data_IF_544493982490
#
_entry.id   IF_544493982490
#
_cell.length_a   1.000
_cell.length_b   1.000
_cell.length_c   1.000
_cell.angle_alpha   90.00
_cell.angle_beta   90.00
_cell.angle_gamma   90.00
#
_symmetry.space_group_name_H-M   'P 1'
#
loop_
_entity.id
_entity.type
_entity.pdbx_description
1 polymer ?
#
# COMPACT_ATOMS: atom_id res chain seq x y z
N UNK A 1 -13.38 5.91 -8.58
CA UNK A 1 -13.09 4.85 -9.00
C UNK A 1 -13.92 4.37 -10.41
N UNK A 2 -15.07 4.36 -10.12
CA UNK A 2 -16.35 3.17 -10.73
C UNK A 2 -16.81 4.21 -12.37
N UNK A 3 -16.35 5.15 -12.22
CA UNK A 3 -16.62 6.00 -13.59
C UNK A 3 -15.79 7.41 -13.15
N UNK A 4 -14.33 6.85 -13.46
CA UNK A 4 -13.81 8.30 -13.03
C UNK A 4 -13.28 9.42 -14.65
N UNK A 5 -13.52 10.37 -14.04
CA UNK A 5 -13.75 11.49 -15.05
C UNK A 5 -12.43 12.47 -14.85
N UNK A 6 -11.58 12.79 -15.98
CA UNK A 6 -10.62 13.65 -16.27
C UNK A 6 -10.89 14.74 -17.07
N UNK A 7 -10.74 16.21 -16.76
CA UNK A 7 -10.48 16.89 -17.45
C UNK A 7 -9.51 17.35 -18.11
N UNK A 8 -9.34 17.14 -19.77
CA UNK A 8 -8.38 17.97 -20.97
C UNK A 8 -8.36 19.30 -19.83
N UNK A 9 -6.72 19.34 -20.03
CA UNK A 9 -6.41 21.08 -19.81
C UNK A 9 -5.40 21.43 -20.87
N UNK A 10 -5.39 22.51 -21.73
CA UNK A 10 -4.30 22.85 -22.00
C UNK A 10 -3.84 24.01 -22.27
N UNK A 11 -2.82 23.85 -21.93
CA UNK A 11 -1.76 25.07 -21.03
C UNK A 11 -0.73 25.80 -22.74
N UNK A 12 -1.65 27.21 -23.06
CA UNK A 12 -0.42 28.08 -23.86
C UNK A 12 0.54 29.13 -23.69
N UNK A 13 1.62 28.88 -23.67
CA UNK A 13 2.70 30.17 -23.91
C UNK A 13 3.34 30.36 -25.37
N UNK A 14 2.68 31.92 -25.42
CA UNK A 14 3.53 32.10 -26.98
C UNK A 14 2.72 30.80 -28.41
N UNK A 15 3.48 30.10 -28.82
CA UNK A 15 3.28 29.45 -29.66
C UNK A 15 3.72 27.62 -29.24
N UNK A 16 3.69 27.84 -27.67
CA UNK A 16 4.18 26.39 -26.89
C UNK A 16 2.34 25.95 -26.65
N UNK A 17 2.45 25.27 -26.60
CA UNK A 17 1.05 24.02 -26.33
C UNK A 17 1.71 22.93 -25.27
N UNK A 18 0.92 22.82 -24.25
CA UNK A 18 1.08 21.24 -23.85
C UNK A 18 -0.55 20.90 -22.86
N UNK A 19 -0.60 19.88 -23.23
CA UNK A 19 -1.90 19.18 -22.78
C UNK A 19 -1.66 18.34 -21.82
N UNK A 20 -2.48 18.66 -21.00
CA UNK A 20 -2.24 17.76 -19.59
C UNK A 20 -4.20 17.26 -19.16
N UNK A 21 -4.17 17.19 -18.01
CA UNK A 21 -5.18 16.57 -17.52
C UNK A 21 -5.42 16.80 -16.01
N UNK A 22 -6.43 16.48 -14.71
CA UNK A 22 -7.06 17.01 -13.88
C UNK A 22 -7.91 16.05 -13.50
N UNK A 23 -7.98 15.38 -12.41
CA UNK A 23 -9.51 15.00 -11.57
C UNK A 23 -9.67 15.66 -10.34
N UNK A 24 -11.24 15.50 -9.78
CA UNK A 24 -11.69 16.55 -9.07
C UNK A 24 -12.50 15.57 -8.00
N UNK A 25 -11.21 15.24 -7.03
CA UNK A 25 -11.59 14.42 -5.60
C UNK A 25 -11.96 15.19 -4.28
N UNK A 26 -12.22 14.34 -3.83
CA UNK A 26 -11.87 14.63 -1.98
C UNK A 26 -11.96 13.86 -1.25
N UNK A 27 -10.61 13.62 -0.35
CA UNK A 27 -10.22 12.66 0.75
C UNK A 27 -10.31 12.95 1.69
N UNK A 28 -10.96 11.93 2.97
CA UNK A 28 -11.13 12.95 4.49
C UNK A 28 -11.35 11.16 5.23
N UNK A 29 -11.26 11.99 6.49
CA UNK A 29 -11.77 10.92 7.67
C UNK A 29 -12.82 11.56 8.05
N UNK A 30 -13.69 10.94 8.52
CA UNK A 30 -14.60 11.35 9.44
C UNK A 30 -15.35 10.51 9.92
N UNK A 31 -16.68 10.60 11.34
CA UNK A 31 -17.81 9.66 11.61
C UNK A 31 -18.57 9.46 10.67
N UNK A 32 -19.27 8.14 10.05
CA UNK A 32 -20.56 7.67 9.51
C UNK A 32 -21.72 7.60 10.46
N UNK A 33 -23.27 7.78 9.90
CA UNK A 33 -23.57 7.89 10.49
C UNK A 33 -24.26 7.21 11.71
N UNK A 34 -23.20 5.86 12.19
CA UNK A 34 -23.07 5.51 13.15
C UNK A 34 -22.17 5.99 14.57
N UNK A 35 -21.52 6.74 13.88
CA UNK A 35 -20.39 7.32 14.86
C UNK A 35 -19.51 6.58 14.64
N UNK A 36 -19.12 5.72 13.54
CA UNK A 36 -17.85 5.21 13.25
C UNK A 36 -16.97 5.57 12.81
N UNK A 37 -15.62 6.01 12.91
CA UNK A 37 -14.58 6.58 11.74
C UNK A 37 -14.43 5.77 10.83
N UNK A 38 -14.49 6.87 9.58
CA UNK A 38 -14.50 6.42 7.88
C UNK A 38 -13.39 6.97 7.48
N UNK A 39 -12.88 6.30 6.17
CA UNK A 39 -12.09 7.44 5.23
C UNK A 39 -13.55 7.35 4.11
N UNK A 40 -13.50 8.69 3.69
CA UNK A 40 -14.45 9.62 2.60
C UNK A 40 -14.07 9.52 1.45
N UNK A 41 -14.28 9.67 0.58
CA UNK A 41 -14.65 9.89 -0.82
C UNK A 41 -15.55 10.51 -1.81
N UNK A 42 -15.61 11.72 -2.02
CA UNK A 42 -16.37 12.26 -2.51
C UNK A 42 -17.48 12.61 -1.47
N UNK A 43 -17.23 12.76 0.07
CA UNK A 43 -18.41 12.72 1.01
C UNK A 43 -18.74 11.67 1.34
N UNK A 44 -17.97 10.47 0.97
CA UNK A 44 -19.42 9.67 1.09
C UNK A 44 -18.30 8.31 1.65
N UNK A 45 -19.01 7.79 2.70
CA UNK A 45 -17.64 6.63 3.27
C UNK A 45 -17.16 5.51 2.19
N UNK A 46 -15.88 5.33 2.36
CA UNK A 46 -15.01 4.57 1.17
C UNK A 46 -14.48 3.58 1.88
N UNK A 47 -14.58 2.21 1.33
CA UNK A 47 -13.73 1.11 1.51
C UNK A 47 -13.09 0.90 0.65
N UNK A 48 -11.17 1.03 1.40
CA UNK A 48 -10.00 0.66 0.56
C UNK A 48 -9.71 -0.93 0.31
N UNK A 49 -10.54 -1.54 -0.63
CA UNK A 49 -9.95 -3.18 -0.78
C UNK A 49 -8.95 -3.20 -1.62
N UNK A 50 -7.80 -3.58 -1.41
CA UNK A 50 -6.60 -3.00 -2.08
C UNK A 50 -5.64 -4.21 -2.25
N UNK A 51 -4.92 -4.30 -2.64
CA UNK A 51 -3.95 -5.39 -2.97
C UNK A 51 -1.85 -4.80 -2.79
N UNK A 52 -1.54 -4.92 -2.51
CA UNK A 52 0.30 -4.80 -2.12
C UNK A 52 0.80 -4.99 -3.65
N UNK A 53 0.97 -4.13 -4.22
CA UNK A 53 2.37 -4.16 -5.60
C UNK A 53 3.97 -3.82 -5.33
N UNK A 54 4.51 -5.12 -5.48
CA UNK A 54 5.72 -4.68 -5.28
C UNK A 54 6.71 -4.12 -6.96
N UNK A 55 5.65 -4.34 -7.66
CA UNK A 55 5.72 -3.67 -9.07
C UNK A 55 7.50 -4.54 -10.15
N UNK A 56 7.43 -5.65 -9.49
CA UNK A 56 8.42 -6.61 -10.06
C UNK A 56 8.29 -7.43 -11.68
N UNK A 57 9.09 -7.79 -12.29
CA UNK A 57 8.50 -8.40 -13.67
C UNK A 57 9.80 -8.82 -14.22
N UNK A 58 9.60 -10.19 -14.84
CA UNK A 58 10.40 -11.71 -15.31
C UNK A 58 11.91 -10.70 -15.86
N UNK A 59 10.76 -10.45 -17.18
CA UNK A 59 11.82 -9.88 -18.20
C UNK A 59 12.82 -8.63 -17.87
N UNK A 60 12.61 -7.67 -16.82
CA UNK A 60 13.02 -6.30 -16.70
C UNK A 60 13.29 -5.93 -15.15
N UNK A 61 13.11 -6.84 -13.77
CA UNK A 61 12.84 -6.23 -12.75
C UNK A 61 12.45 -5.12 -12.49
N UNK A 62 12.85 -4.25 -11.97
CA UNK A 62 12.07 -2.41 -11.59
C UNK A 62 11.24 -2.46 -12.68
N UNK A 63 11.37 -2.76 -13.76
CA UNK A 63 10.62 -1.70 -14.93
C UNK A 63 9.71 -2.46 -15.61
N UNK A 64 8.34 -2.02 -15.70
CA UNK A 64 7.24 -2.89 -16.81
C UNK A 64 7.82 -2.96 -18.09
N UNK A 65 7.68 -3.92 -18.69
CA UNK A 65 8.42 -4.19 -19.91
C UNK A 65 7.73 -3.56 -20.99
N UNK A 66 6.26 -3.14 -20.64
CA UNK A 66 5.38 -2.52 -21.85
C UNK A 66 4.53 -1.26 -20.71
N UNK A 67 3.77 -0.48 -21.47
CA UNK A 67 2.16 0.58 -20.95
C UNK A 67 1.00 -1.13 -20.69
N UNK A 68 0.86 -1.54 -21.89
CA UNK A 68 -0.01 -3.12 -21.59
C UNK A 68 0.31 -4.14 -20.49
N UNK A 69 1.22 -3.91 -19.89
CA UNK A 69 1.51 -4.80 -18.69
C UNK A 69 1.52 -3.65 -17.68
N UNK A 70 1.60 -2.61 -17.50
CA UNK A 70 0.91 -2.03 -16.31
C UNK A 70 -0.80 -2.04 -16.28
N UNK A 71 -1.15 -1.79 -17.20
CA UNK A 71 -2.72 -1.71 -17.71
C UNK A 71 -3.26 -2.89 -17.72
N UNK A 72 -2.25 -3.93 -18.00
CA UNK A 72 -3.04 -5.76 -17.48
C UNK A 72 -3.23 -5.74 -16.31
N UNK A 73 -2.10 -5.98 -15.35
CA UNK A 73 -2.44 -5.67 -13.91
C UNK A 73 -3.53 -4.71 -13.39
N UNK A 74 -3.33 -3.57 -13.38
CA UNK A 74 -4.51 -2.49 -13.08
C UNK A 74 -5.71 -3.24 -13.77
N UNK A 75 -6.18 -3.19 -14.60
CA UNK A 75 -7.45 -4.42 -15.05
C UNK A 75 -7.84 -5.28 -14.32
N UNK A 76 -6.91 -6.32 -14.20
CA UNK A 76 -7.36 -7.91 -13.46
C UNK A 76 -7.05 -7.44 -12.38
N UNK A 77 -7.16 -6.38 -11.16
CA UNK A 77 -6.74 -6.49 -10.20
C UNK A 77 -8.70 -5.52 -9.89
N UNK A 78 -9.01 -4.87 -10.99
CA UNK A 78 -10.44 -3.89 -10.51
C UNK A 78 -11.04 -5.63 -11.13
N UNK A 79 -11.04 -6.44 -11.72
CA UNK A 79 -12.01 -7.36 -12.45
C UNK A 79 -11.94 -8.38 -10.92
N UNK A 80 -11.05 -8.48 -9.77
CA UNK A 80 -11.10 -9.60 -9.11
C UNK A 80 -11.95 -8.84 -8.21
N UNK A 81 -12.53 -7.03 -8.32
CA UNK A 81 -13.02 -6.67 -7.17
C UNK A 81 -12.32 -5.63 -6.56
N UNK A 82 -10.48 -5.54 -6.72
CA UNK A 82 -10.11 -4.39 -6.00
C UNK A 82 -10.03 -3.27 -6.44
N UNK A 83 -10.01 -2.12 -6.13
CA UNK A 83 -10.49 -0.53 -6.05
C UNK A 83 -9.28 0.35 -5.60
N UNK A 84 -8.01 -0.38 -5.12
CA UNK A 84 -6.77 0.05 -4.83
C UNK A 84 -5.25 -0.70 -4.98
N UNK A 85 -4.40 -0.18 -5.48
CA UNK A 85 -2.89 -0.45 -4.91
C UNK A 85 -2.22 0.23 -4.02
N UNK A 86 -2.11 -0.79 -3.23
CA UNK A 86 -0.63 -0.16 -2.72
C UNK A 86 0.64 -0.62 -3.00
N UNK A 87 1.36 0.49 -3.77
CA UNK A 87 2.11 0.31 -4.59
C UNK A 87 3.34 0.50 -3.32
N UNK A 88 4.12 -1.00 -3.31
CA UNK A 88 4.82 -1.20 -2.24
C UNK A 88 6.77 -0.54 -2.14
N UNK A 89 6.78 0.10 -1.43
CA UNK A 89 8.26 0.66 -1.14
C UNK A 89 9.05 0.90 -2.72
N UNK A 90 8.22 1.49 -3.60
CA UNK A 90 9.04 1.81 -4.86
C UNK A 90 8.22 2.96 -5.74
N UNK A 91 8.59 3.54 -6.17
CA UNK A 91 8.02 4.91 -7.32
C UNK A 91 8.28 4.39 -8.52
N UNK A 92 6.99 4.09 -9.52
CA UNK A 92 6.50 3.80 -10.49
C UNK A 92 7.24 4.88 -11.75
N UNK A 93 7.27 4.39 -12.56
CA UNK A 93 7.41 5.45 -13.65
C UNK A 93 5.56 6.13 -13.86
N UNK A 94 5.95 6.82 -14.43
CA UNK A 94 4.68 8.09 -14.13
C UNK A 94 3.18 8.05 -14.98
N UNK A 95 3.54 7.20 -16.33
CA UNK A 95 2.52 6.48 -16.73
C UNK A 95 1.42 5.30 -15.84
N UNK A 96 2.26 4.65 -15.22
CA UNK A 96 1.43 3.82 -13.89
C UNK A 96 0.31 4.40 -13.48
N UNK A 97 0.71 6.09 -12.89
CA UNK A 97 -0.42 6.77 -11.96
C UNK A 97 -1.47 6.91 -13.36
N UNK A 98 -0.82 7.76 -14.48
CA UNK A 98 -1.86 8.20 -15.76
C UNK A 98 -2.97 6.88 -15.61
N UNK A 99 -2.20 5.61 -15.82
CA UNK A 99 -3.54 4.61 -15.86
C UNK A 99 -4.11 4.63 -14.46
N UNK A 100 -3.60 4.64 -13.63
CA UNK A 100 -4.77 4.34 -12.42
C UNK A 100 -5.27 5.43 -12.61
N UNK A 101 -5.50 7.10 -12.89
CA UNK A 101 -6.21 7.94 -13.18
C UNK A 101 -7.39 7.30 -13.65
N UNK A 102 -7.12 7.39 -14.97
CA UNK A 102 -8.22 7.45 -16.24
C UNK A 102 -8.69 5.83 -16.03
N UNK A 103 -8.11 4.91 -15.24
CA UNK A 103 -9.13 3.22 -15.26
C UNK A 103 -9.64 3.47 -13.94
N UNK A 104 -9.29 4.57 -12.23
CA UNK A 104 -10.15 4.68 -11.54
C UNK A 104 -9.61 3.80 -10.62
N UNK A 105 -8.31 3.38 -10.05
CA UNK A 105 -7.67 2.67 -9.58
C UNK A 105 -7.01 3.63 -8.43
N UNK A 106 -7.28 3.83 -6.74
CA UNK A 106 -7.08 4.32 -6.24
C UNK A 106 -5.59 3.81 -6.21
N UNK A 107 -4.60 4.68 -5.31
CA UNK A 107 -3.25 4.72 -5.45
C UNK A 107 -2.77 4.36 -3.40
N UNK A 108 -2.22 4.09 -2.81
CA UNK A 108 -1.38 3.88 -1.73
C UNK A 108 0.12 3.94 -2.00
N UNK A 109 0.58 5.66 -1.99
CA UNK A 109 2.01 5.71 -2.28
C UNK A 109 2.93 5.26 -1.24
N UNK A 110 4.06 4.58 -0.86
CA UNK A 110 5.25 4.03 -0.38
C UNK A 110 6.21 4.81 -0.60
N UNK A 111 6.85 5.45 0.15
CA UNK A 111 8.29 6.04 -0.11
C UNK A 111 9.01 4.60 0.00
N UNK A 112 10.03 4.70 -1.13
CA UNK A 112 11.13 4.02 -1.19
C UNK A 112 12.00 3.98 0.37
N UNK A 113 12.47 3.10 0.93
CA UNK A 113 12.74 3.07 2.53
C UNK A 113 14.22 2.22 2.32
N UNK A 114 15.42 2.22 3.37
CA UNK A 114 16.23 1.35 3.33
C UNK A 114 16.93 1.75 4.73
N UNK A 115 18.20 0.95 5.13
CA UNK A 115 19.11 1.36 6.30
C UNK A 115 20.26 0.52 6.77
N UNK A 116 20.95 0.51 6.77
CA UNK A 116 21.70 -0.39 7.20
C UNK A 116 21.60 -1.78 7.45
N UNK A 117 22.18 -2.57 7.50
CA UNK A 117 21.84 -4.46 8.17
C UNK A 117 20.58 -4.05 9.20
N UNK A 118 20.14 -4.69 8.96
CA UNK A 118 18.78 -4.77 9.94
C UNK A 118 18.90 -6.21 11.11
N UNK A 119 18.79 -5.77 12.50
CA UNK A 119 18.28 -6.91 13.41
C UNK A 119 16.85 -7.53 13.18
N UNK A 120 16.70 -8.99 12.39
CA UNK A 120 16.08 -9.59 11.76
C UNK A 120 14.83 -9.74 13.28
N UNK A 121 15.38 -9.60 14.59
CA UNK A 121 14.59 -9.99 15.29
C UNK A 121 14.15 -9.22 16.34
N UNK A 122 14.88 -7.82 15.74
CA UNK A 122 14.07 -6.73 16.23
C UNK A 122 12.86 -6.52 15.26
N UNK A 123 13.07 -5.60 13.84
CA UNK A 123 12.22 -5.30 12.84
C UNK A 123 11.01 -6.37 12.81
N UNK A 124 11.36 -7.86 12.70
CA UNK A 124 10.27 -8.53 12.35
C UNK A 124 9.67 -9.25 13.64
N UNK A 125 10.08 -9.85 14.59
CA UNK A 125 10.14 -11.24 15.13
C UNK A 125 8.79 -10.08 16.26
N UNK A 126 9.75 -9.20 17.14
CA UNK A 126 9.09 -8.45 18.54
C UNK A 126 8.29 -7.85 17.92
N UNK A 127 8.20 -7.38 16.73
CA UNK A 127 6.71 -6.68 16.45
C UNK A 127 5.53 -7.65 16.20
N UNK A 128 5.38 -8.64 15.57
CA UNK A 128 5.01 -9.45 15.66
C UNK A 128 4.09 -10.39 16.50
N UNK A 129 5.17 -10.75 17.97
CA UNK A 129 4.95 -10.85 18.89
C UNK A 129 4.31 -10.30 20.03
N UNK A 130 4.16 -8.91 20.12
CA UNK A 130 3.67 -8.12 20.65
C UNK A 130 3.55 -6.32 20.01
N UNK A 131 2.39 -6.35 19.34
CA UNK A 131 2.30 -4.90 19.35
C UNK A 131 2.02 -3.81 20.19
N UNK A 132 1.94 -4.02 21.73
CA UNK A 132 2.29 -3.31 22.60
C UNK A 132 3.75 -3.01 23.21
N UNK A 133 5.15 -3.76 22.25
CA UNK A 133 6.47 -3.47 22.19
C UNK A 133 6.57 -2.29 21.49
N UNK A 134 6.09 -2.75 19.85
CA UNK A 134 6.25 -1.97 18.84
C UNK A 134 6.06 -0.72 18.88
N UNK A 135 4.62 -0.24 19.52
CA UNK A 135 4.21 1.16 19.75
C UNK A 135 4.98 1.50 20.93
N UNK A 136 5.31 1.14 21.85
CA UNK A 136 6.78 1.58 22.83
C UNK A 136 7.72 2.29 22.45
N UNK A 137 8.50 1.97 21.21
CA UNK A 137 10.05 2.12 20.97
C UNK A 137 9.58 3.40 19.93
N UNK A 138 10.11 4.11 20.73
CA UNK A 138 10.88 5.41 19.57
C UNK A 138 12.02 5.62 18.68
N UNK A 139 11.12 5.72 17.65
CA UNK A 139 11.96 5.87 15.91
C UNK A 139 12.93 6.63 15.73
N UNK A 140 13.48 7.83 17.29
CA UNK A 140 14.23 8.11 17.25
C UNK A 140 15.71 7.64 17.98
N UNK A 141 15.63 5.92 17.89
CA UNK A 141 16.83 5.42 18.54
C UNK A 141 17.07 4.82 16.89
N UNK A 142 18.09 6.04 16.32
CA UNK A 142 18.51 5.72 14.57
C UNK A 142 19.50 4.55 15.05
N UNK A 143 19.95 3.87 16.06
CA UNK A 143 21.07 3.07 15.70
C UNK A 143 20.40 1.68 15.90
N UNK A 144 19.48 1.57 16.33
CA UNK A 144 18.46 0.04 16.21
C UNK A 144 17.90 -0.57 14.92
N UNK A 145 17.01 1.36 14.37
CA UNK A 145 16.39 1.09 13.10
C UNK A 145 17.08 1.75 11.89
N UNK A 146 18.83 1.34 12.01
CA UNK A 146 19.69 0.91 11.08
C UNK A 146 19.81 2.69 10.18
N UNK A 147 19.38 3.65 11.30
CA UNK A 147 19.45 5.55 10.55
C UNK A 147 20.38 6.08 10.94
N UNK A 148 21.62 5.85 11.38
CA UNK A 148 22.25 6.48 12.50
C UNK A 148 23.30 7.83 11.73
N UNK A 149 23.17 7.51 10.68
CA UNK A 149 23.89 8.56 8.90
C UNK A 149 22.73 9.60 9.34
N UNK A 150 23.70 10.44 9.64
CA UNK A 150 22.92 12.00 9.31
C UNK A 150 22.63 11.98 7.93
N UNK A 151 23.60 12.04 7.27
CA UNK A 151 23.58 12.46 5.26
C UNK A 151 22.06 11.68 4.87
N UNK A 152 22.57 10.04 5.15
CA UNK A 152 20.96 9.80 4.69
C UNK A 152 19.97 9.66 5.04
N UNK A 153 19.63 10.22 6.26
CA UNK A 153 18.49 10.73 6.79
C UNK A 153 18.24 12.01 6.14
N UNK A 154 18.77 13.10 5.49
CA UNK A 154 18.41 14.46 5.15
C UNK A 154 18.22 13.92 3.79
N UNK A 155 19.05 13.59 2.94
CA UNK A 155 18.57 12.96 1.38
C UNK A 155 17.27 12.12 1.44
N UNK A 156 16.90 11.23 2.69
CA UNK A 156 15.49 10.77 2.69
C UNK A 156 14.44 11.87 2.65
N UNK A 157 14.62 12.81 3.02
CA UNK A 157 13.48 13.99 3.38
C UNK A 157 13.49 14.78 1.97
N UNK A 158 15.04 14.99 1.57
CA UNK A 158 14.74 15.19 0.16
C UNK A 158 13.96 14.54 -0.66
N UNK A 159 14.32 12.91 -0.81
CA UNK A 159 13.47 12.30 -1.82
C UNK A 159 11.79 11.96 -1.49
N UNK A 160 11.50 12.16 -0.16
CA UNK A 160 10.22 12.32 0.25
C UNK A 160 9.21 13.23 -0.32
N UNK A 161 10.05 14.76 -0.40
CA UNK A 161 9.91 15.85 -0.88
C UNK A 161 9.83 15.79 -2.10
N UNK A 162 10.39 15.22 -2.72
CA UNK A 162 10.53 15.31 -4.54
C UNK A 162 9.53 14.24 -5.00
N UNK A 163 9.42 13.25 -4.08
CA UNK A 163 8.43 11.97 -4.33
C UNK A 163 6.88 12.53 -4.47
N UNK A 164 6.43 13.56 -3.26
CA UNK A 164 5.34 14.18 -3.03
C UNK A 164 5.28 14.97 -3.91
N UNK A 165 5.89 16.37 -4.39
CA UNK A 165 6.26 17.31 -5.33
C UNK A 165 5.47 16.74 -6.95
N UNK A 166 6.66 15.68 -7.18
CA UNK A 166 6.75 15.09 -8.37
C UNK A 166 5.15 14.21 -8.98
N UNK A 167 4.53 13.80 -7.65
CA UNK A 167 3.40 12.86 -7.98
C UNK A 167 2.16 13.70 -7.35
N UNK A 168 2.48 15.03 -7.51
CA UNK A 168 1.25 15.93 -6.33
C UNK A 168 -0.05 15.78 -7.46
N UNK A 169 0.31 16.03 -8.90
CA UNK A 169 -0.99 15.98 -9.88
C UNK A 169 -1.59 14.73 -10.30
N UNK A 170 -1.45 13.62 -9.31
CA UNK A 170 -1.67 12.34 -10.32
C UNK A 170 -3.18 12.09 -9.00
N UNK A 171 -4.48 12.19 -9.68
CA UNK A 171 -5.50 12.08 -8.41
C UNK A 171 -5.92 10.63 -7.87
N UNK A 172 -5.37 9.71 -8.85
CA UNK A 172 -5.40 8.43 -7.98
C UNK A 172 -4.66 8.33 -6.70
N UNK A 173 -3.53 9.18 -6.50
CA UNK A 173 -2.90 8.35 -5.38
C UNK A 173 -4.22 9.32 -3.97
N UNK A 174 -4.20 8.48 -3.06
CA UNK A 174 -5.07 8.79 -2.14
C UNK A 174 -4.38 8.41 -0.86
N UNK A 175 -2.96 7.98 -0.44
CA UNK A 175 -2.46 8.04 0.71
C UNK A 175 -1.16 7.81 0.10
N UNK A 176 0.06 9.06 0.93
CA UNK A 176 1.14 8.75 1.06
C UNK A 176 1.50 7.99 2.41
N UNK A 177 2.47 7.25 1.80
CA UNK A 177 3.27 6.21 3.42
C UNK A 177 4.57 6.05 2.84
N UNK A 178 5.35 7.03 4.56
CA UNK A 178 6.30 7.64 4.16
C UNK A 178 7.52 6.43 4.96
N UNK A 179 6.92 5.05 5.89
CA UNK A 179 7.75 4.13 6.40
C UNK A 179 6.47 3.00 6.36
N UNK A 180 7.76 1.48 6.01
CA UNK A 180 6.99 0.41 6.05
C UNK A 180 7.71 -0.05 7.43
N UNK A 181 6.83 -1.11 8.21
CA UNK A 181 7.44 -2.44 9.12
C UNK A 181 8.42 -1.97 9.98
N UNK A 182 8.69 -0.58 10.18
CA UNK A 182 10.14 -0.07 10.99
C UNK A 182 11.64 -0.20 9.86
N UNK A 183 11.28 -0.55 8.69
CA UNK A 183 12.44 -0.90 7.63
C UNK A 183 13.13 0.57 7.84
N UNK A 184 14.24 0.72 8.47
CA UNK A 184 14.88 2.21 8.58
C UNK A 184 14.07 3.48 8.61
N UNK A 185 13.07 2.90 9.38
CA UNK A 185 12.26 4.48 9.93
C UNK A 185 12.73 5.02 11.00
N UNK A 186 12.39 6.54 10.84
CA UNK A 186 13.16 7.58 11.95
C UNK A 186 12.38 8.47 11.85
N UNK A 187 12.04 9.44 12.86
CA UNK A 187 11.60 10.60 13.13
C UNK A 187 10.05 10.69 12.11
N UNK A 188 9.28 9.74 12.36
CA UNK A 188 7.74 9.39 11.53
C UNK A 188 6.92 10.63 11.36
N UNK A 189 6.78 11.45 12.61
CA UNK A 189 6.21 11.80 13.18
C UNK A 189 6.48 13.68 12.53
N UNK A 190 7.78 13.48 12.00
CA UNK A 190 8.85 14.62 11.28
C UNK A 190 7.91 14.56 9.99
N UNK A 191 8.67 13.12 9.19
CA UNK A 191 8.25 12.92 7.80
C UNK A 191 6.57 13.10 7.62
N UNK A 192 5.36 12.68 8.59
CA UNK A 192 4.23 13.45 7.96
C UNK A 192 3.92 14.68 7.84
N UNK A 193 4.99 15.65 8.97
CA UNK A 193 4.83 16.88 8.64
C UNK A 193 4.86 17.41 7.58
N UNK A 194 6.28 16.93 7.13
CA UNK A 194 6.77 17.24 5.66
C UNK A 194 6.12 17.18 4.84
N UNK A 195 5.74 15.88 4.65
CA UNK A 195 4.61 15.67 3.56
C UNK A 195 3.24 16.43 3.50
N UNK A 196 2.25 16.81 4.72
CA UNK A 196 1.70 17.75 4.62
C UNK A 196 1.93 18.98 4.58
N UNK A 197 2.93 19.63 4.80
CA UNK A 197 3.13 20.74 3.98
C UNK A 197 3.62 20.77 2.62
N UNK A 198 3.20 19.70 2.21
CA UNK A 198 3.35 20.23 0.37
C UNK A 198 2.11 19.67 -0.19
N UNK A 199 1.24 18.63 0.49
CA UNK A 199 -0.27 18.28 0.77
C UNK A 199 -1.03 17.58 1.75
N UNK A 200 -1.36 18.74 1.90
CA UNK A 200 -2.94 18.53 3.17
C UNK A 200 -4.08 18.17 2.58
N UNK A 201 -4.11 17.77 1.11
CA UNK A 201 -4.86 17.32 0.71
C UNK A 201 -5.68 15.49 0.80
N UNK A 202 -4.43 14.67 0.72
CA UNK A 202 -4.34 13.31 0.71
C UNK A 202 -4.17 12.95 2.45
N UNK A 203 -4.56 11.45 2.63
CA UNK A 203 -4.38 10.75 3.79
C UNK A 203 -2.62 10.25 3.76
N UNK A 204 -2.48 10.11 5.10
CA UNK A 204 -1.22 9.63 5.44
C UNK A 204 -1.42 8.89 6.39
N UNK A 205 -0.40 7.29 5.77
CA UNK A 205 -0.11 6.15 6.99
C UNK A 205 1.60 6.59 7.53
N UNK A 206 1.85 7.04 8.37
CA UNK A 206 2.86 7.31 9.11
C UNK A 206 4.32 6.45 9.26
N UNK A 207 3.03 5.34 10.17
CA UNK A 207 4.36 4.03 9.58
C UNK A 207 3.21 2.66 9.83
N UNK A 208 3.47 2.28 8.67
CA UNK A 208 2.70 1.68 8.23
C UNK A 208 3.23 0.02 8.83
N UNK A 209 2.33 -0.85 9.31
CA UNK A 209 1.91 -2.04 10.00
C UNK A 209 2.42 -1.91 11.73
N UNK A 210 3.87 -1.51 12.01
CA UNK A 210 3.79 -1.59 13.37
C UNK A 210 4.93 -0.45 13.45
N UNK A 211 5.32 -0.32 14.64
CA UNK A 211 5.80 1.10 15.36
C UNK A 211 5.41 2.75 14.81
N UNK A 212 4.27 2.31 15.76
CA UNK A 212 3.64 3.72 14.91
C UNK A 212 4.00 4.84 16.52
N UNK A 213 3.82 6.16 15.51
CA UNK A 213 4.37 7.18 16.58
C UNK A 213 3.35 7.70 17.24
N UNK A 214 1.68 7.65 16.42
CA UNK A 214 1.02 8.45 17.05
C UNK A 214 0.33 9.59 16.01
N UNK A 215 0.88 9.52 14.81
CA UNK A 215 0.63 10.27 13.67
C UNK A 215 0.11 9.99 12.72
N UNK A 216 0.19 10.77 11.68
CA UNK A 216 -1.13 10.53 10.49
C UNK A 216 -2.71 10.20 10.53
N UNK A 217 -3.22 9.89 9.30
CA UNK A 217 -4.41 9.72 9.42
C UNK A 217 -5.06 8.34 9.62
N UNK A 218 -4.53 7.48 10.06
CA UNK A 218 -4.93 6.15 10.24
C UNK A 218 -3.96 4.89 11.37
N UNK A 219 -4.80 4.09 11.85
CA UNK A 219 -4.17 3.31 12.79
C UNK A 219 -3.93 1.97 11.86
N UNK A 220 -2.82 1.48 11.62
CA UNK A 220 -2.49 0.79 10.76
C UNK A 220 -1.89 -0.76 11.55
N UNK A 221 -2.71 -1.49 10.63
CA UNK A 221 -2.31 -3.56 11.27
C UNK A 221 -1.47 -4.07 9.91
N UNK A 222 -0.76 -4.91 10.53
CA UNK A 222 -0.40 -6.19 9.53
C UNK A 222 -0.74 -7.59 9.93
N UNK A 223 -1.37 -8.12 9.94
CA UNK A 223 -2.02 -9.62 10.17
C UNK A 223 -1.68 -10.41 9.33
N UNK A 224 -1.08 -11.84 9.68
CA UNK A 224 -0.40 -12.53 8.24
C UNK A 224 -1.01 -13.98 9.38
N UNK A 225 -0.68 -13.97 10.28
CA UNK A 225 -0.63 -15.26 11.55
C UNK A 225 -1.93 -15.33 12.61
N UNK A 226 -2.55 -14.09 12.77
CA UNK A 226 -3.46 -13.85 14.31
C UNK A 226 -4.71 -13.57 13.52
N UNK A 227 -5.84 -14.19 14.37
CA UNK A 227 -7.30 -14.09 13.94
C UNK A 227 -7.35 -12.54 14.33
N UNK A 228 -7.83 -11.64 13.17
CA UNK A 228 -7.64 -10.40 13.54
C UNK A 228 -8.93 -9.70 14.32
N UNK A 229 -8.87 -8.57 15.04
CA UNK A 229 -9.35 -8.16 16.63
C UNK A 229 -9.23 -6.57 16.25
N UNK A 230 -10.43 -6.38 15.35
CA UNK A 230 -9.97 -4.66 15.31
C UNK A 230 -10.73 -3.96 17.02
N UNK A 231 -9.97 -3.11 17.04
CA UNK A 231 -10.56 -1.79 18.30
C UNK A 231 -10.56 -0.45 17.95
N UNK A 232 -12.09 -0.03 17.69
CA UNK A 232 -12.49 0.83 17.55
C UNK A 232 -11.10 2.81 17.95
N UNK A 233 -10.99 3.37 17.07
CA UNK A 233 -9.74 3.83 17.67
C UNK A 233 -11.05 5.65 17.66
N UNK A 234 -10.34 6.44 18.16
CA UNK A 234 -10.84 7.59 18.63
C UNK A 234 -11.17 9.10 17.78
N UNK A 235 -9.41 8.82 17.38
CA UNK A 235 -9.04 9.88 16.44
C UNK A 235 -8.47 9.43 15.48
N UNK A 236 -8.39 8.13 14.56
CA UNK A 236 -7.65 7.72 13.22
C UNK A 236 -8.40 6.88 13.24
N UNK A 237 -8.74 6.71 12.13
CA UNK A 237 -9.41 5.29 11.31
C UNK A 237 -8.10 3.93 11.19
N UNK A 238 -9.16 2.95 11.65
CA UNK A 238 -8.26 1.95 11.46
C UNK A 238 -8.52 1.06 10.00
N UNK A 239 -7.22 0.69 9.72
CA UNK A 239 -6.46 0.25 8.26
C UNK A 239 -5.83 -1.30 8.51
N UNK A 240 -6.36 -2.38 7.59
CA UNK A 240 -5.70 -3.30 8.23
C UNK A 240 -4.67 -3.19 6.22
N UNK A 241 -3.39 -2.85 6.50
CA UNK A 241 -2.37 -2.67 5.45
C UNK A 241 -1.69 -3.68 4.73
N UNK A 242 -1.69 -4.77 5.55
CA UNK A 242 -1.34 -5.87 5.19
C UNK A 242 -1.65 -7.48 5.54
N UNK A 243 -2.21 -8.28 4.49
CA UNK A 243 -2.89 -9.65 5.49
C UNK A 243 -2.93 -10.65 4.11
N UNK A 244 -3.14 -11.48 4.86
CA UNK A 244 -3.17 -12.82 3.95
C UNK A 244 -1.48 -13.79 3.45
N UNK A 245 -1.19 -12.92 2.51
CA UNK A 245 0.20 -13.72 1.61
C UNK A 245 -0.27 -15.12 1.39
N UNK A 246 -1.30 -15.55 0.94
CA UNK A 246 -1.54 -17.08 0.48
C UNK A 246 -0.85 -17.56 -0.12
N UNK A 247 0.40 -18.51 -0.18
CA UNK A 247 0.73 -19.38 -1.00
C UNK A 247 0.28 -20.37 -1.49
N UNK A 248 0.65 -20.71 -3.05
CA UNK A 248 -0.03 -21.26 -4.22
C UNK A 248 0.85 -21.69 -5.01
N UNK A 249 1.98 -22.50 -5.05
CA UNK A 249 2.64 -22.58 -6.25
C UNK A 249 2.48 -23.39 -7.30
N UNK A 250 2.62 -22.57 -8.37
CA UNK A 250 2.22 -23.06 -9.86
C UNK A 250 3.26 -23.58 -10.90
N UNK A 251 3.37 -24.61 -10.95
CA UNK A 251 4.33 -25.42 -11.65
C UNK A 251 4.37 -25.02 -13.13
N UNK A 252 5.72 -24.86 -13.46
CA UNK A 252 5.91 -24.69 -14.63
C UNK A 252 6.02 -22.93 -14.79
N UNK A 253 5.68 -22.01 -13.66
CA UNK A 253 4.88 -20.43 -13.44
C UNK A 253 6.18 -20.07 -12.50
N UNK A 254 6.80 -20.66 -11.73
CA UNK A 254 7.71 -20.46 -10.70
C UNK A 254 9.40 -20.05 -11.32
N UNK A 255 9.56 -19.13 -10.60
CA UNK A 255 11.21 -18.42 -10.94
C UNK A 255 12.10 -19.28 -10.29
N UNK A 256 12.14 -19.60 -9.58
CA UNK A 256 12.63 -20.28 -8.56
C UNK A 256 12.64 -21.36 -7.48
N UNK A 257 13.50 -21.82 -6.93
CA UNK A 257 12.91 -23.17 -6.08
C UNK A 257 12.56 -22.69 -4.95
N UNK A 258 13.15 -22.13 -4.25
CA UNK A 258 12.41 -21.80 -2.91
C UNK A 258 11.65 -20.43 -2.92
N UNK A 259 10.55 -21.10 -1.92
CA UNK A 259 9.36 -20.85 -2.01
C UNK A 259 8.83 -20.04 -0.27
N UNK A 260 8.18 -18.88 -0.91
CA UNK A 260 7.60 -18.07 0.47
C UNK A 260 6.52 -18.14 0.71
N UNK A 261 5.70 -18.12 1.60
CA UNK A 261 4.69 -17.58 2.34
C UNK A 261 3.93 -17.61 3.57
N UNK A 262 2.82 -17.33 3.74
CA UNK A 262 2.62 -17.55 5.46
C UNK A 262 1.55 -18.63 5.56
N UNK A 263 0.67 -18.77 4.27
CA UNK A 263 0.05 -20.11 4.23
C UNK A 263 0.31 -20.73 3.42
N UNK A 264 -0.01 -22.19 3.06
CA UNK A 264 0.51 -22.67 2.12
C UNK A 264 -0.77 -23.86 1.24
N UNK A 265 -1.05 -23.32 0.00
CA UNK A 265 -2.26 -24.34 -0.62
C UNK A 265 -1.59 -25.04 -1.98
N UNK A 266 -2.83 -25.78 -2.45
CA UNK A 266 -1.92 -26.67 -3.51
C UNK A 266 -3.20 -26.92 -4.41
N UNK A 267 -4.38 -25.70 -4.30
CA UNK A 267 -5.07 -26.09 -5.66
C UNK A 267 -5.66 -24.07 -5.74
N UNK A 268 -6.05 -23.82 -7.01
CA UNK A 268 -7.13 -22.75 -7.33
C UNK A 268 -8.20 -22.82 -6.04
N UNK A 269 -8.54 -23.83 -6.32
CA UNK A 269 -10.00 -24.04 -5.45
C UNK A 269 -10.08 -23.68 -3.65
N UNK A 270 -8.92 -24.07 -3.72
CA UNK A 270 -8.13 -24.44 -1.66
C UNK A 270 -8.09 -22.75 -1.25
N UNK A 271 -6.92 -22.17 -2.10
CA UNK A 271 -7.00 -21.06 -2.21
C UNK A 271 -7.85 -20.13 -2.20
N UNK A 272 -8.96 -19.96 -3.24
CA UNK A 272 -9.97 -19.53 -3.50
C UNK A 272 -11.09 -19.61 -2.01
N UNK A 273 -11.01 -20.94 -1.49
CA UNK A 273 -12.44 -21.34 -0.48
C UNK A 273 -11.78 -20.20 0.81
N UNK A 274 -10.09 -20.52 1.02
CA UNK A 274 -9.47 -20.27 2.27
C UNK A 274 -9.80 -18.23 2.07
N UNK A 275 -9.47 -17.81 0.58
CA UNK A 275 -9.61 -16.52 0.84
C UNK A 275 -10.73 -15.97 0.78
N UNK A 276 -11.86 -16.28 0.21
CA UNK A 276 -13.40 -15.84 0.76
C UNK A 276 -13.28 -16.08 2.37
N UNK A 277 -12.97 -17.28 2.96
CA UNK A 277 -13.19 -17.28 4.70
C UNK A 277 -12.70 -16.64 5.25
N UNK A 278 -11.66 -15.79 4.86
CA UNK A 278 -10.29 -14.52 5.73
C UNK A 278 -11.54 -13.61 5.12
N UNK A 279 -12.46 -13.34 4.69
CA UNK A 279 -13.08 -12.46 4.58
C UNK A 279 -14.22 -12.34 5.32
N UNK A 280 -15.14 -13.35 5.44
CA UNK A 280 -16.24 -13.88 5.54
C UNK A 280 -16.06 -14.34 7.39
N UNK A 281 -14.93 -14.85 7.96
CA UNK A 281 -14.61 -14.97 9.24
C UNK A 281 -13.51 -13.21 10.19
N UNK A 282 -12.89 -12.52 9.21
CA UNK A 282 -12.32 -11.73 9.68
C UNK A 282 -12.14 -10.42 9.44
N UNK A 283 -12.47 -10.16 7.51
CA UNK A 283 -12.75 -8.88 7.06
C UNK A 283 -14.10 -8.51 7.50
N UNK A 284 -15.39 -9.16 7.24
CA UNK A 284 -16.55 -8.85 7.51
C UNK A 284 -17.18 -8.18 9.07
N UNK A 285 -17.11 -9.06 9.80
CA UNK A 285 -17.11 -8.96 11.17
C UNK A 285 -16.97 -7.70 11.95
N UNK A 286 -15.31 -7.34 11.27
CA UNK A 286 -14.51 -5.91 12.08
C UNK A 286 -15.02 -4.61 11.17
N UNK A 287 -15.75 -4.95 10.27
CA UNK A 287 -16.31 -3.31 9.39
C UNK A 287 -17.38 -2.73 10.78
N UNK A 288 -18.34 -3.33 11.76
CA UNK A 288 -18.57 -2.84 12.48
C UNK A 288 -17.93 -2.42 13.90
N UNK A 289 -16.42 -2.42 13.97
CA UNK A 289 -15.59 -2.06 14.48
C UNK A 289 -14.51 -0.82 14.13
N UNK A 290 -15.03 -0.32 12.75
CA UNK A 290 -14.10 0.27 12.56
C UNK A 290 -12.95 0.36 11.33
N UNK A 291 -13.11 -1.00 11.07
CA UNK A 291 -12.12 -1.41 9.97
C UNK A 291 -12.95 -0.81 8.13
N UNK A 292 -11.39 -0.21 7.79
CA UNK A 292 -11.63 0.77 6.51
C UNK A 292 -10.95 0.89 5.46
N UNK A 293 -9.55 0.08 5.73
CA UNK A 293 -9.18 -0.86 4.42
C UNK A 293 -8.62 -2.44 4.82
N UNK A 294 -8.52 -2.98 3.65
CA UNK A 294 -8.20 -4.28 4.09
C UNK A 294 -7.13 -4.28 2.51
N UNK A 295 -5.43 -4.58 2.60
CA UNK A 295 -4.48 -4.51 1.40
C UNK A 295 -4.18 -6.17 1.65
N UNK A 296 -4.09 -6.68 0.59
CA UNK A 296 -4.18 -8.31 0.66
C UNK A 296 -2.45 -8.41 -0.44
N UNK A 297 -1.68 -9.39 0.58
CA UNK A 297 -0.41 -9.30 -0.27
C UNK A 297 -0.38 -10.92 -0.46
N UNK A 298 -0.45 -10.67 -2.20
CA UNK A 298 -0.17 -9.41 -2.81
C UNK A 298 -0.46 -9.69 -4.51
N UNK A 299 0.08 -8.54 -5.26
CA UNK A 299 -0.56 -8.85 -6.69
C UNK A 299 -0.02 -9.95 -7.66
N UNK A 300 1.06 -9.79 -7.82
CA UNK A 300 1.99 -11.19 -8.15
C UNK A 300 2.86 -12.01 -7.57
N UNK A 301 3.10 -13.09 -7.52
CA UNK A 301 4.71 -13.69 -7.41
C UNK A 301 5.96 -13.07 -7.86
N UNK A 302 6.68 -12.95 -7.02
CA UNK A 302 7.87 -12.39 -7.37
C UNK A 302 9.29 -13.25 -6.67
N UNK A 303 9.91 -14.03 -7.41
CA UNK A 303 11.24 -14.42 -6.95
C UNK A 303 10.81 -15.89 -6.40
N UNK A 304 11.18 -16.19 -4.85
CA UNK A 304 10.67 -17.03 -3.97
C UNK A 304 9.50 -16.76 -3.32
N UNK A 305 8.57 -15.04 -3.25
CA UNK A 305 7.40 -15.31 -2.54
C UNK A 305 6.10 -15.52 -3.67
N UNK A 306 5.71 -16.65 -3.38
CA UNK A 306 5.03 -17.28 -4.57
C UNK A 306 3.53 -16.77 -3.49
N UNK A 307 3.21 -16.03 -3.05
CA UNK A 307 1.53 -15.43 -2.52
C UNK A 307 1.19 -13.98 -3.27
N UNK A 308 1.52 -14.46 -4.78
CA UNK A 308 0.49 -13.31 -5.30
C UNK A 308 -0.69 -13.87 -5.60
N UNK A 309 -1.53 -13.15 -5.95
CA UNK A 309 -2.78 -13.28 -6.70
C UNK A 309 -2.67 -13.54 -7.82
N UNK A 310 -1.68 -13.32 -9.26
CA UNK A 310 -0.74 -13.96 -10.16
C UNK A 310 0.02 -14.33 -10.12
N UNK A 311 0.53 -15.33 -10.73
CA UNK A 311 2.25 -15.72 -11.10
C UNK A 311 3.18 -14.77 -11.69
N UNK A 312 4.33 -14.75 -11.66
CA UNK A 312 5.12 -13.72 -11.71
C UNK A 312 4.98 -13.36 -13.15
N UNK A 313 4.60 -14.28 -14.14
CA UNK A 313 4.80 -14.14 -15.24
C UNK A 313 3.58 -13.29 -15.76
N UNK A 314 2.58 -12.89 -15.24
CA UNK A 314 0.95 -12.36 -14.92
C UNK A 314 0.06 -13.80 -16.43
N UNK A 315 0.98 -14.95 -16.44
CA UNK A 315 -0.11 -15.68 -17.37
C UNK A 315 -1.41 -16.50 -16.37
N UNK A 316 -1.09 -16.61 -15.07
CA UNK A 316 -2.07 -17.02 -14.17
C UNK A 316 -2.73 -16.41 -13.42
N UNK A 317 -4.39 -16.79 -13.23
CA UNK A 317 -4.72 -16.32 -12.20
C UNK A 317 -5.16 -16.77 -11.40
N UNK A 318 -4.74 -16.69 -9.70
CA UNK A 318 -4.49 -17.96 -8.98
C UNK A 318 -6.09 -17.65 -7.84
N UNK A 319 -6.87 -17.04 -8.22
CA UNK A 319 -8.02 -17.01 -7.50
C UNK A 319 -8.81 -17.05 -8.90
N UNK A 320 -10.33 -17.82 -8.27
CA UNK A 320 -11.83 -17.97 -8.94
C UNK A 320 -12.22 -16.82 -8.83
#
# INVERSE_FOLDING_TARGET
PDTPHLYDVIIRYGEDEVRSYFGMRKLSTGRDGKGILRFFLNNKPYFFNGILDQGYWPESLMTAPSDEALVYDIIKLKEMGYNTIRKHVKIEAERFYYHCDRLGMMVWQDMPNGGGEYNMVFVTHLPNASDRFARGVSDRHYRIFKRKDGEGRRQYYTDLKNMVSTLYNYPSIAVWVPFNEGWGQFDAAKATKEVREIDSGRLINEACGWFDQGGGDMYSIHNYRHKLKVKPQQDRVVALTEYGGYAYPVEEHLSCKKEFGYQHYHSTEELTQNYKRLWEEEIYPNLQYGLCSAIYTQTSDIEEEINGVLTYDREIVKLD
#
